data_IF_127531599691
#
_entry.id   IF_127531599691
#
_cell.length_a   1.000
_cell.length_b   1.000
_cell.length_c   1.000
_cell.angle_alpha   90.00
_cell.angle_beta   90.00
_cell.angle_gamma   90.00
#
_symmetry.space_group_name_H-M   'P 1'
#
loop_
_entity.id
_entity.type
_entity.pdbx_description
1 polymer ?
#
# COMPACT_ATOMS: atom_id res chain seq x y z
N UNK A 1 25.97 7.72 18.33
CA UNK A 1 27.26 8.42 17.93
C UNK A 1 26.67 9.80 17.73
N UNK A 2 25.66 10.84 17.24
CA UNK A 2 25.67 12.06 16.83
C UNK A 2 25.18 13.01 17.89
N UNK A 3 24.48 12.51 19.21
CA UNK A 3 24.59 13.54 20.49
C UNK A 3 26.03 13.36 20.97
N UNK A 4 26.95 12.73 21.24
CA UNK A 4 28.20 13.10 21.21
C UNK A 4 29.40 13.84 20.99
N UNK A 5 28.92 14.10 19.31
CA UNK A 5 30.10 15.16 18.77
C UNK A 5 29.81 16.57 19.46
N UNK A 6 28.75 16.90 20.03
CA UNK A 6 28.51 18.04 20.60
C UNK A 6 28.87 18.19 22.45
N UNK A 7 29.50 16.65 23.02
CA UNK A 7 29.85 16.42 24.26
C UNK A 7 31.56 16.53 24.26
N UNK A 8 32.25 16.09 22.71
CA UNK A 8 33.30 15.86 23.02
C UNK A 8 34.12 17.46 22.77
N UNK A 9 34.94 17.78 23.48
CA UNK A 9 35.90 18.71 22.92
C UNK A 9 36.66 18.32 21.75
N UNK A 10 36.06 18.79 20.82
CA UNK A 10 36.69 18.84 19.48
C UNK A 10 37.41 20.55 19.30
N UNK A 11 38.67 20.52 18.78
CA UNK A 11 39.02 21.78 18.80
C UNK A 11 38.40 22.39 17.12
N UNK A 12 37.31 22.03 16.55
CA UNK A 12 36.71 22.14 15.39
C UNK A 12 35.88 23.77 15.86
N UNK A 13 35.49 24.24 14.95
CA UNK A 13 34.54 25.87 15.58
C UNK A 13 33.27 25.25 15.07
N UNK A 14 31.92 26.11 15.76
CA UNK A 14 30.73 25.06 16.01
C UNK A 14 30.09 25.08 14.59
N UNK A 15 30.45 26.30 13.56
CA UNK A 15 29.93 25.89 12.38
C UNK A 15 30.06 24.64 11.84
N UNK A 16 31.54 23.53 11.85
CA UNK A 16 31.59 22.44 11.57
C UNK A 16 31.27 21.49 12.08
N UNK A 17 31.30 21.46 13.41
CA UNK A 17 30.27 20.85 14.40
C UNK A 17 28.79 20.86 13.51
N UNK A 18 28.19 21.58 13.85
CA UNK A 18 26.58 21.79 13.31
C UNK A 18 26.91 21.18 11.59
N UNK A 19 27.73 21.51 10.71
CA UNK A 19 27.73 20.24 9.42
C UNK A 19 28.07 19.13 9.48
N UNK A 20 28.76 18.37 10.29
CA UNK A 20 28.87 17.41 10.97
C UNK A 20 27.23 16.81 11.19
N UNK A 21 26.97 16.93 12.40
CA UNK A 21 25.73 16.91 12.94
C UNK A 21 24.67 16.45 12.08
N UNK A 22 24.75 17.35 10.84
CA UNK A 22 23.61 17.68 10.47
C UNK A 22 23.73 16.91 9.22
N UNK A 23 25.26 16.54 8.45
CA UNK A 23 25.55 15.31 7.58
C UNK A 23 25.03 14.13 8.27
N UNK A 24 25.37 13.46 9.31
CA UNK A 24 25.38 12.50 10.11
C UNK A 24 24.07 12.46 10.25
N UNK A 25 22.63 12.95 10.47
CA UNK A 25 21.36 13.05 10.79
C UNK A 25 20.62 12.80 9.22
N UNK A 26 21.44 13.53 8.18
CA UNK A 26 20.80 13.57 6.84
C UNK A 26 21.09 11.84 6.21
N UNK A 27 22.27 11.49 6.51
CA UNK A 27 22.47 10.44 5.33
C UNK A 27 21.87 8.86 6.84
N UNK A 28 21.28 9.34 8.01
CA UNK A 28 20.80 8.20 8.87
C UNK A 28 19.65 8.87 8.00
N UNK A 29 18.82 9.62 7.98
CA UNK A 29 17.03 9.44 7.70
C UNK A 29 16.94 9.26 6.70
N UNK A 30 17.76 9.67 5.82
CA UNK A 30 17.49 9.10 4.39
C UNK A 30 17.51 7.68 3.98
N UNK A 31 18.93 7.09 4.88
CA UNK A 31 18.87 5.81 4.33
C UNK A 31 17.76 4.67 5.45
N UNK A 32 16.82 5.61 6.36
CA UNK A 32 15.46 5.01 7.07
C UNK A 32 14.54 5.50 5.95
N UNK A 33 14.37 6.18 5.66
CA UNK A 33 13.54 6.04 4.97
C UNK A 33 13.58 5.65 3.77
N UNK A 34 14.57 5.49 3.19
CA UNK A 34 14.99 4.59 1.90
C UNK A 34 14.29 2.88 2.35
N UNK A 35 14.69 2.40 3.29
CA UNK A 35 14.30 0.89 3.51
C UNK A 35 13.03 1.10 4.35
N UNK A 36 12.41 2.37 4.95
CA UNK A 36 10.86 2.63 5.15
C UNK A 36 10.06 2.21 3.86
N UNK A 37 10.58 2.72 2.59
CA UNK A 37 9.50 2.99 1.30
C UNK A 37 10.17 1.54 0.59
N UNK A 38 11.10 0.92 0.51
CA UNK A 38 10.74 -0.60 -0.24
C UNK A 38 10.22 -1.54 0.88
N UNK A 39 10.54 -1.40 2.20
CA UNK A 39 9.82 -2.58 2.89
C UNK A 39 8.40 -2.23 3.17
N UNK A 40 7.91 -1.13 2.52
CA UNK A 40 6.40 -0.75 3.42
C UNK A 40 5.42 -1.84 2.25
N UNK A 41 5.70 -1.95 0.87
CA UNK A 41 4.89 -2.97 0.30
C UNK A 41 5.30 -4.44 0.47
N UNK A 42 6.13 -5.26 1.52
CA UNK A 42 6.55 -6.35 1.39
C UNK A 42 5.05 -6.83 2.13
N UNK A 43 4.58 -7.98 2.19
CA UNK A 43 3.48 -9.32 2.80
C UNK A 43 3.93 -9.81 3.20
N UNK A 44 4.15 -9.56 4.49
CA UNK A 44 4.54 -10.99 5.65
C UNK A 44 3.29 -12.24 5.78
N UNK A 45 2.00 -11.60 5.65
CA UNK A 45 0.83 -12.71 5.83
C UNK A 45 -0.08 -12.47 4.58
N UNK A 46 -0.45 -13.39 3.74
CA UNK A 46 -1.39 -13.56 3.12
C UNK A 46 -2.45 -14.60 3.00
N UNK A 47 -3.58 -14.03 2.78
CA UNK A 47 -5.11 -15.28 3.34
C UNK A 47 -5.73 -15.14 2.22
N UNK A 48 -6.34 -15.83 1.65
CA UNK A 48 -7.85 -15.61 0.56
C UNK A 48 -8.32 -15.97 1.43
N UNK A 49 -10.00 -14.94 1.42
CA UNK A 49 -10.90 -14.78 2.18
C UNK A 49 -11.93 -15.89 1.42
N UNK A 50 -12.39 -17.06 2.06
CA UNK A 50 -13.68 -17.86 1.43
C UNK A 50 -14.99 -17.23 1.56
N UNK A 51 -16.09 -17.12 1.21
CA UNK A 51 -17.43 -16.38 1.64
C UNK A 51 -18.05 -17.91 2.94
N UNK A 52 -17.46 -18.75 2.79
CA UNK A 52 -18.08 -20.05 3.43
C UNK A 52 -17.66 -19.79 4.89
N UNK A 53 -16.26 -18.99 5.26
CA UNK A 53 -15.37 -19.18 6.58
C UNK A 53 -15.49 -17.72 6.99
N UNK A 54 -15.60 -16.97 6.00
CA UNK A 54 -15.40 -15.44 6.58
C UNK A 54 -16.72 -14.43 6.39
N UNK A 55 -18.01 -14.19 6.81
CA UNK A 55 -19.41 -13.97 6.88
C UNK A 55 -19.51 -13.21 5.70
N UNK A 56 -19.70 -14.49 4.84
CA UNK A 56 -19.97 -14.39 3.18
C UNK A 56 -19.13 -13.11 2.43
N UNK A 57 -17.74 -12.68 3.26
CA UNK A 57 -16.96 -12.05 2.23
C UNK A 57 -15.64 -12.81 2.08
N UNK A 58 -16.36 -12.50 -0.02
CA UNK A 58 -14.82 -12.63 -0.30
C UNK A 58 -13.84 -11.78 -0.90
N UNK A 59 -12.37 -12.37 -1.23
CA UNK A 59 -11.57 -11.83 -1.56
C UNK A 59 -10.11 -12.04 -1.04
N UNK A 60 -9.46 -11.25 -0.95
CA UNK A 60 -7.58 -11.82 -0.71
C UNK A 60 -7.06 -10.68 0.47
N UNK A 61 -6.60 -10.69 1.81
CA UNK A 61 -6.18 -10.38 3.01
C UNK A 61 -4.83 -10.10 2.44
N UNK A 62 -4.05 -8.52 2.84
CA UNK A 62 -2.66 -8.90 3.21
C UNK A 62 -2.27 -8.24 4.37
N UNK A 63 -1.04 -8.71 4.63
CA UNK A 63 -0.57 -7.99 5.72
C UNK A 63 0.65 -7.68 5.50
N UNK A 64 0.90 -6.20 5.88
CA UNK A 64 2.39 -5.24 5.59
C UNK A 64 2.37 -4.60 6.80
N UNK A 65 3.70 -4.09 7.32
CA UNK A 65 4.48 -3.80 8.14
C UNK A 65 4.50 -2.14 7.60
N UNK A 66 4.74 -1.20 8.89
CA UNK A 66 5.08 -0.05 9.21
C UNK A 66 6.48 -0.05 9.28
N UNK A 67 7.05 1.14 9.06
CA UNK A 67 9.05 1.07 9.44
C UNK A 67 8.27 0.81 10.83
N UNK A 68 7.63 1.13 11.89
CA UNK A 68 8.24 1.23 13.18
C UNK A 68 6.70 -0.66 13.74
N UNK A 69 7.21 -1.33 12.81
CA UNK A 69 6.57 -2.65 13.09
C UNK A 69 5.01 -2.95 13.06
N UNK A 70 4.29 -1.42 12.62
CA UNK A 70 2.84 -1.98 13.03
C UNK A 70 2.27 -2.41 12.22
N UNK A 71 1.50 -3.45 12.38
CA UNK A 71 0.67 -4.38 11.34
C UNK A 71 -0.14 -3.26 10.59
N UNK A 72 -0.45 -3.20 9.70
CA UNK A 72 -1.58 -3.33 8.34
C UNK A 72 -2.03 -4.21 7.86
N UNK A 73 -3.34 -4.30 7.65
CA UNK A 73 -4.25 -5.31 7.19
C UNK A 73 -4.48 -4.88 5.95
N UNK A 74 -4.46 -5.65 4.75
CA UNK A 74 -5.36 -4.62 3.57
C UNK A 74 -6.08 -5.85 2.94
N UNK A 75 -7.47 -5.64 3.07
CA UNK A 75 -8.66 -6.63 1.79
C UNK A 75 -9.12 -5.85 1.09
N UNK A 76 -8.77 -6.83 0.37
CA UNK A 76 -9.06 -6.43 -1.58
C UNK A 76 -10.52 -7.07 -1.78
N UNK A 77 -11.38 -6.81 -2.09
CA UNK A 77 -12.55 -7.37 -2.26
C UNK A 77 -12.94 -7.97 -3.73
N UNK A 78 -12.26 -7.53 -4.69
CA UNK A 78 -12.39 -7.67 -6.07
C UNK A 78 -10.50 -7.99 -6.57
N UNK A 79 -10.06 -9.28 -6.48
CA UNK A 79 -9.24 -9.41 -6.65
C UNK A 79 -8.66 -8.81 -8.52
N UNK A 80 -9.49 -8.78 -9.13
CA UNK A 80 -9.30 -8.58 -10.35
C UNK A 80 -8.95 -7.01 -10.32
N UNK A 81 -8.49 -6.65 -9.48
CA UNK A 81 -8.36 -4.78 -9.84
C UNK A 81 -6.35 -4.54 -8.87
N UNK A 82 -6.18 -6.09 -8.46
CA UNK A 82 -4.53 -6.68 -8.39
C UNK A 82 -3.97 -7.16 -9.68
N UNK A 83 -2.92 -5.90 -10.37
CA UNK A 83 -2.52 -5.82 -11.50
C UNK A 83 -1.05 -6.05 -11.47
N UNK A 84 -0.31 -6.56 -11.92
CA UNK A 84 1.33 -6.49 -11.91
C UNK A 84 1.91 -5.44 -12.23
N UNK A 85 2.61 -5.19 -10.89
CA UNK A 85 3.54 -3.53 -11.39
C UNK A 85 4.37 -3.62 -12.19
N UNK A 86 5.16 -2.47 -12.54
CA UNK A 86 6.71 -2.41 -12.60
C UNK A 86 7.44 -1.55 -11.36
N UNK A 87 6.73 -1.24 -10.43
CA UNK A 87 7.43 -0.63 -9.56
C UNK A 87 8.28 -1.60 -8.28
N UNK A 88 10.09 -1.13 -8.59
CA UNK A 88 10.92 -1.95 -7.67
C UNK A 88 10.11 -2.47 -6.34
N UNK A 89 10.59 -3.70 -5.76
CA UNK A 89 10.20 -4.17 -4.78
C UNK A 89 8.27 -4.25 -4.15
N UNK A 90 7.61 -4.44 -5.80
CA UNK A 90 6.81 -4.55 -5.25
C UNK A 90 6.15 -5.97 -6.38
N UNK A 91 5.05 -6.75 -6.53
CA UNK A 91 4.87 -7.57 -7.06
C UNK A 91 3.44 -7.34 -8.19
N UNK A 92 2.24 -6.55 -7.33
CA UNK A 92 1.12 -6.48 -7.44
C UNK A 92 0.75 -4.61 -7.24
N UNK A 93 -0.13 -4.44 -8.07
CA UNK A 93 -0.61 -2.94 -7.42
C UNK A 93 -2.01 -3.00 -7.86
N UNK A 94 -2.49 -1.69 -6.52
CA UNK A 94 -4.04 -1.59 -6.92
C UNK A 94 -3.95 -0.83 -8.62
N UNK A 95 -4.62 -1.23 -8.84
CA UNK A 95 -5.05 -0.42 -10.32
C UNK A 95 -5.36 0.89 -10.49
N UNK A 96 -5.20 1.47 -10.57
CA UNK A 96 -5.65 3.08 -11.08
C UNK A 96 -7.11 3.61 -11.75
N UNK A 97 -6.70 2.97 -13.15
CA UNK A 97 -7.89 3.09 -14.21
C UNK A 97 -8.60 1.56 -14.87
N UNK A 98 -9.34 1.21 -14.59
CA UNK A 98 -10.14 0.11 -15.04
C UNK A 98 -10.61 0.39 -16.58
N UNK A 99 -11.13 -0.69 -17.43
CA UNK A 99 -11.68 -0.96 -18.20
C UNK A 99 -12.27 -1.54 -18.41
N UNK A 100 -13.34 -2.65 -17.76
CA UNK A 100 -14.17 -3.20 -18.03
C UNK A 100 -14.64 -3.46 -19.75
N UNK A 101 -14.49 -4.96 -20.22
CA UNK A 101 -15.20 -4.98 -21.12
C UNK A 101 -16.39 -4.99 -21.66
N UNK A 102 -17.15 -4.74 -22.62
CA UNK A 102 -18.92 -3.91 -22.85
C UNK A 102 -19.24 -5.88 -22.67
N UNK A 103 -20.84 -5.53 -22.40
CA UNK A 103 -21.18 -6.59 -22.14
C UNK A 103 -21.39 -8.01 -23.22
N UNK A 104 -21.20 -7.40 -24.71
CA UNK A 104 -21.30 -8.28 -25.47
C UNK A 104 -19.95 -9.29 -25.54
N UNK A 105 -19.04 -8.89 -25.00
CA UNK A 105 -17.37 -9.50 -25.22
C UNK A 105 -18.21 -10.72 -23.82
N UNK A 106 -18.37 -10.48 -22.67
CA UNK A 106 -18.11 -10.67 -21.19
C UNK A 106 -19.45 -10.26 -20.60
N UNK A 107 -20.34 -10.74 -20.45
CA UNK A 107 -21.78 -10.11 -19.93
C UNK A 107 -21.21 -10.60 -17.79
N UNK A 108 -20.69 -11.24 -17.62
CA UNK A 108 -19.82 -11.69 -15.79
C UNK A 108 -19.08 -10.63 -15.97
N UNK A 109 -18.38 -10.22 -16.39
CA UNK A 109 -17.40 -8.71 -15.98
C UNK A 109 -18.03 -7.82 -16.85
N UNK A 110 -18.60 -7.63 -17.42
CA UNK A 110 -19.42 -6.34 -17.48
C UNK A 110 -20.61 -6.12 -17.04
N UNK A 111 -21.08 -6.78 -15.82
CA UNK A 111 -22.08 -6.72 -14.58
C UNK A 111 -20.93 -6.28 -13.36
N UNK A 112 -20.33 -6.53 -13.68
CA UNK A 112 -19.30 -6.16 -12.19
C UNK A 112 -19.02 -4.58 -12.30
N UNK A 113 -19.11 -3.83 -13.11
CA UNK A 113 -19.03 -2.36 -13.30
C UNK A 113 -20.31 -1.78 -12.80
N UNK A 114 -20.26 -1.00 -11.62
CA UNK A 114 -21.17 -0.10 -10.86
C UNK A 114 -21.73 0.64 -11.95
N UNK A 115 -22.76 1.48 -11.88
CA UNK A 115 -23.57 2.62 -12.46
C UNK A 115 -22.52 3.83 -12.64
N UNK A 116 -23.48 4.71 -13.79
CA UNK A 116 -21.88 5.69 -14.40
C UNK A 116 -21.95 6.68 -13.11
N UNK A 117 -21.30 7.17 -12.30
CA UNK A 117 -20.96 7.89 -10.91
C UNK A 117 -21.51 7.24 -9.38
N UNK A 118 -21.38 6.01 -9.49
CA UNK A 118 -21.16 5.29 -8.46
C UNK A 118 -20.04 5.05 -7.50
N UNK A 119 -19.40 5.16 -6.90
CA UNK A 119 -18.38 4.75 -6.27
C UNK A 119 -18.74 3.67 -5.14
N UNK A 120 -17.48 2.61 -5.32
CA UNK A 120 -17.55 1.33 -4.33
C UNK A 120 -15.95 1.68 -3.94
N UNK A 121 -16.44 0.88 -2.94
CA UNK A 121 -14.85 0.01 -2.20
C UNK A 121 -14.20 -1.01 -2.69
N UNK A 122 -13.25 -0.93 -3.38
CA UNK A 122 -12.39 -1.99 -3.69
C UNK A 122 -11.50 -2.44 -2.81
N UNK A 123 -10.61 -1.82 -2.40
CA UNK A 123 -10.07 -2.35 -0.89
C UNK A 123 -10.25 -1.46 0.41
N UNK A 124 -9.88 -1.97 1.63
CA UNK A 124 -10.00 -0.91 2.79
C UNK A 124 -8.38 -1.86 3.32
N UNK A 125 -7.74 -0.54 4.17
CA UNK A 125 -6.35 -1.21 5.00
C UNK A 125 -7.29 -0.67 6.35
N UNK A 126 -6.94 -1.86 7.44
CA UNK A 126 -7.21 -1.74 8.65
C UNK A 126 -5.64 -1.57 9.37
N UNK A 127 -5.69 -0.95 10.61
CA UNK A 127 -4.81 -1.04 11.27
C UNK A 127 -5.00 -2.04 12.56
N UNK A 128 -3.77 -2.20 13.43
CA UNK A 128 -3.55 -3.49 14.72
C UNK A 128 -4.77 -2.94 15.29
N UNK A 129 -5.70 -2.06 15.32
CA UNK A 129 -6.85 -2.29 16.35
C UNK A 129 -8.02 -2.47 15.67
N UNK A 130 -8.08 -2.95 14.17
CA UNK A 130 -9.06 -3.36 13.47
C UNK A 130 -10.08 -2.10 12.82
N UNK A 131 -9.21 -0.91 13.15
CA UNK A 131 -10.04 0.06 12.50
C UNK A 131 -9.19 0.25 10.82
N UNK A 132 -10.29 1.05 10.07
CA UNK A 132 -10.10 1.38 9.11
C UNK A 132 -8.89 2.89 8.64
N UNK A 133 -7.83 2.35 8.12
CA UNK A 133 -7.13 4.06 8.45
C UNK A 133 -7.34 4.40 6.80
N UNK A 134 -7.26 3.09 5.52
CA UNK A 134 -7.31 3.97 4.48
C UNK A 134 -8.58 3.21 3.85
N UNK A 135 -9.02 3.66 2.65
CA UNK A 135 -9.84 2.76 1.20
C UNK A 135 -9.36 3.34 -0.49
N UNK A 136 -9.51 2.07 -0.74
CA UNK A 136 -9.14 2.45 -2.35
C UNK A 136 -10.67 2.26 -2.87
N UNK A 137 -10.85 3.39 -3.46
CA UNK A 137 -12.24 3.76 -4.29
C UNK A 137 -12.00 3.84 -6.10
N UNK A 138 -13.08 2.88 -6.69
CA UNK A 138 -13.73 3.09 -7.90
C UNK A 138 -14.29 4.03 -7.73
N UNK A 139 -14.30 4.87 -8.80
CA UNK A 139 -15.67 5.70 -9.56
C UNK A 139 -15.75 5.09 -10.91
N UNK A 140 -17.01 4.51 -11.08
CA UNK A 140 -17.33 4.41 -12.29
C UNK A 140 -18.00 5.72 -12.96
N UNK A 141 -17.47 5.40 -14.34
CA UNK A 141 -17.72 6.35 -15.65
C UNK A 141 -18.89 5.28 -16.66
N UNK A 142 -18.94 6.01 -17.32
CA UNK A 142 -19.72 5.60 -18.65
C UNK A 142 -18.42 4.49 -19.71
N UNK A 143 -19.60 3.08 -20.07
CA UNK A 143 -19.04 2.12 -20.65
C UNK A 143 -17.81 1.33 -19.53
N UNK A 144 -18.33 1.49 -18.47
CA UNK A 144 -17.23 0.26 -17.91
C UNK A 144 -15.90 0.43 -17.68
N UNK A 145 -15.95 2.05 -17.94
CA UNK A 145 -14.54 2.39 -17.16
C UNK A 145 -15.05 3.12 -15.74
N UNK A 146 -13.17 2.60 -15.20
CA UNK A 146 -13.61 3.47 -13.59
C UNK A 146 -12.07 3.54 -13.12
N UNK A 147 -12.58 5.00 -12.46
CA UNK A 147 -11.35 5.53 -11.96
C UNK A 147 -10.90 5.37 -10.75
N UNK A 148 -9.95 4.83 -10.36
CA UNK A 148 -9.64 4.55 -8.60
C UNK A 148 -8.95 5.18 -7.78
N UNK A 149 -9.13 5.75 -6.49
CA UNK A 149 -8.61 7.04 -6.02
C UNK A 149 -8.38 6.14 -4.33
N UNK A 150 -7.36 6.40 -3.77
CA UNK A 150 -7.06 6.07 -2.47
C UNK A 150 -7.59 7.00 -1.40
N UNK A 151 -7.94 7.48 -0.26
CA UNK A 151 -8.64 7.82 0.86
C UNK A 151 -8.10 7.31 2.17
N UNK A 152 -7.41 8.46 2.51
CA UNK A 152 -6.29 8.20 4.32
C UNK A 152 -5.10 7.37 3.68
N UNK A 153 -4.98 6.25 4.90
CA UNK A 153 -3.53 5.40 4.72
C UNK A 153 -3.67 4.34 4.04
N UNK A 154 -3.87 4.64 2.70
CA UNK A 154 -3.69 2.70 1.53
C UNK A 154 -2.41 2.47 1.72
N UNK A 155 -2.44 1.19 1.56
CA UNK A 155 -1.24 0.61 1.09
C UNK A 155 -1.88 -0.13 -0.30
N UNK A 156 -1.17 0.34 -1.44
CA UNK A 156 -1.25 0.82 -2.64
C UNK A 156 -0.63 -0.75 -3.47
N UNK A 157 1.08 -0.76 -2.90
CA UNK A 157 1.76 -2.07 -3.98
C UNK A 157 2.14 -2.99 -2.73
N UNK A 158 2.20 -4.41 -3.42
CA UNK A 158 2.35 -5.31 -2.64
C UNK A 158 3.35 -6.15 -3.17
N UNK A 159 4.60 -6.44 -2.34
CA UNK A 159 5.98 -7.18 -2.46
C UNK A 159 5.55 -8.89 -1.89
N UNK A 160 4.39 -10.00 -3.03
CA UNK A 160 4.23 -11.02 -2.18
C UNK A 160 5.30 -11.72 -2.71
N UNK A 161 5.74 -12.76 -1.98
CA UNK A 161 6.75 -13.94 -1.80
C UNK A 161 5.68 -14.68 -2.80
N UNK A 162 6.51 -15.75 -3.91
CA UNK A 162 6.07 -16.86 -3.76
C UNK A 162 5.68 -17.98 -2.84
N UNK A 163 6.34 -18.41 -1.95
CA UNK A 163 5.53 -19.39 -0.47
C UNK A 163 4.38 -18.80 -0.19
N UNK A 164 3.80 -17.39 -0.59
CA UNK A 164 2.60 -17.24 0.07
C UNK A 164 1.85 -17.31 -0.89
N UNK A 165 2.05 -17.93 -2.09
CA UNK A 165 0.63 -18.22 -3.26
C UNK A 165 0.49 -19.42 -3.07
#
# INVERSE_FOLDING_TARGET
MTPFIFIVESSLPLSARIALAATALSTSSVSTALVGWAGASYVVDLRRLSPADNSNIEGIEMTTLTLTLKRLVTRVYDADFLVETKRPFAKWELVQSVLLPPPKEDALMAVKGGAPGEEETIAETFNAAGKIVGRWIVKWENNGAGTCRGTGQVVRYFNVHEELL
#
